data_IF_713924205149
#
_entry.id   IF_713924205149
#
_cell.length_a   1.000
_cell.length_b   1.000
_cell.length_c   1.000
_cell.angle_alpha   90.00
_cell.angle_beta   90.00
_cell.angle_gamma   90.00
#
_symmetry.space_group_name_H-M   'P 1'
#
loop_
_entity.id
_entity.type
_entity.pdbx_description
1 polymer ?
#
# COMPACT_ATOMS: atom_id res chain seq x y z
N UNK A 1 29.32 -23.67 12.77
CA UNK A 1 28.04 -23.66 13.38
C UNK A 1 27.45 -24.88 13.30
N UNK A 2 26.91 -25.14 13.10
CA UNK A 2 25.69 -26.31 13.60
C UNK A 2 24.15 -25.88 12.78
N UNK A 3 23.52 -26.69 11.99
CA UNK A 3 22.36 -26.53 11.22
C UNK A 3 21.45 -27.48 11.99
N UNK A 4 20.07 -27.10 12.22
CA UNK A 4 18.92 -27.46 12.67
C UNK A 4 18.01 -27.58 11.67
N UNK A 5 18.01 -28.82 10.74
CA UNK A 5 16.78 -28.52 9.66
C UNK A 5 15.38 -29.38 10.17
N UNK A 6 14.10 -28.70 10.14
CA UNK A 6 13.25 -29.26 10.28
C UNK A 6 12.47 -29.90 8.70
N UNK A 7 12.58 -30.71 8.96
CA UNK A 7 11.83 -31.52 6.98
C UNK A 7 13.23 -31.81 6.42
N UNK A 8 12.93 -32.29 5.02
CA UNK A 8 13.43 -32.91 4.00
C UNK A 8 13.18 -32.73 3.01
N UNK A 9 12.46 -31.96 2.25
CA UNK A 9 11.42 -31.61 1.35
C UNK A 9 9.95 -32.54 1.48
N UNK A 10 9.76 -33.04 2.43
CA UNK A 10 8.22 -33.99 2.98
C UNK A 10 7.52 -33.18 3.79
N UNK A 11 7.07 -33.72 4.08
CA UNK A 11 5.93 -33.28 5.74
C UNK A 11 6.38 -33.79 7.03
N UNK A 12 6.77 -34.27 6.75
CA UNK A 12 7.61 -34.34 8.49
C UNK A 12 8.62 -33.84 9.29
N UNK A 13 8.58 -33.64 10.46
CA UNK A 13 9.63 -32.64 10.64
C UNK A 13 8.77 -31.78 11.75
N UNK A 14 9.21 -31.29 13.33
CA UNK A 14 8.37 -30.38 13.85
C UNK A 14 9.77 -29.69 15.25
N UNK A 15 9.33 -28.36 15.76
CA UNK A 15 10.41 -27.94 16.58
C UNK A 15 9.76 -28.44 17.97
N UNK A 16 8.67 -28.92 18.40
CA UNK A 16 8.19 -29.02 19.51
C UNK A 16 7.35 -27.70 19.79
N UNK A 17 7.08 -27.78 21.59
CA UNK A 17 6.21 -26.01 21.64
C UNK A 17 7.18 -25.55 22.20
N UNK A 18 8.64 -25.32 22.43
CA UNK A 18 9.39 -24.70 23.31
C UNK A 18 9.94 -23.37 22.90
N UNK A 19 10.42 -22.42 23.36
CA UNK A 19 11.51 -21.50 22.57
C UNK A 19 12.96 -22.38 22.21
N UNK A 20 13.00 -21.39 20.69
CA UNK A 20 14.08 -22.08 19.92
C UNK A 20 14.97 -20.94 20.29
N UNK A 21 16.18 -21.28 20.89
CA UNK A 21 17.58 -20.36 20.66
C UNK A 21 18.24 -20.67 19.33
N UNK A 22 18.08 -19.90 18.35
CA UNK A 22 18.73 -20.23 17.05
C UNK A 22 20.45 -19.14 17.02
N UNK A 23 21.17 -20.16 17.35
CA UNK A 23 22.60 -19.59 17.71
C UNK A 23 23.67 -19.65 16.17
N UNK A 24 23.00 -20.53 15.11
CA UNK A 24 23.45 -20.59 13.99
C UNK A 24 22.58 -20.48 12.44
N UNK A 25 22.39 -22.25 11.89
CA UNK A 25 21.31 -22.01 10.81
C UNK A 25 19.99 -22.67 11.66
N UNK A 26 18.97 -22.09 11.36
CA UNK A 26 17.75 -22.86 11.12
C UNK A 26 17.03 -23.02 9.87
N UNK A 27 16.97 -24.26 9.15
CA UNK A 27 16.03 -24.84 8.42
C UNK A 27 14.71 -24.74 7.95
N UNK A 28 13.98 -24.46 7.59
CA UNK A 28 12.44 -25.28 7.52
C UNK A 28 12.43 -25.14 5.70
N UNK A 29 12.88 -26.97 5.84
CA UNK A 29 12.63 -27.54 4.31
C UNK A 29 11.24 -28.63 4.58
N UNK A 30 10.03 -27.93 4.56
CA UNK A 30 8.68 -28.99 4.34
C UNK A 30 7.94 -28.12 2.89
N UNK A 31 7.11 -29.37 2.30
CA UNK A 31 6.19 -29.11 1.11
C UNK A 31 4.87 -28.81 1.62
N UNK A 32 4.44 -28.73 2.82
CA UNK A 32 3.08 -28.58 3.22
C UNK A 32 3.20 -27.44 4.18
N UNK A 33 2.02 -27.23 4.92
CA UNK A 33 1.63 -26.03 5.65
C UNK A 33 2.64 -26.09 7.42
N UNK A 34 3.52 -25.37 7.57
CA UNK A 34 4.01 -25.47 8.80
C UNK A 34 3.77 -24.20 9.68
N UNK A 35 3.15 -24.67 10.92
CA UNK A 35 2.39 -23.56 11.92
C UNK A 35 4.22 -23.30 12.77
N UNK A 36 4.69 -22.64 13.23
CA UNK A 36 5.29 -22.43 13.71
C UNK A 36 4.63 -20.86 15.11
N UNK A 37 4.54 -21.82 16.06
CA UNK A 37 4.36 -20.93 17.20
C UNK A 37 5.42 -20.97 18.05
N UNK A 38 6.54 -21.58 17.81
CA UNK A 38 7.65 -21.00 19.06
C UNK A 38 8.68 -19.70 18.44
N UNK A 39 9.15 -19.21 19.87
CA UNK A 39 9.66 -17.63 20.09
C UNK A 39 10.84 -18.04 19.45
N UNK A 40 11.29 -17.89 18.40
CA UNK A 40 12.86 -18.00 17.95
C UNK A 40 13.64 -16.88 18.44
N UNK A 41 14.80 -17.17 18.89
CA UNK A 41 15.76 -16.09 19.22
C UNK A 41 17.38 -16.01 19.08
N UNK A 42 18.05 -15.76 19.05
CA UNK A 42 19.38 -15.56 18.77
C UNK A 42 20.47 -14.99 17.90
N UNK A 43 21.57 -15.40 17.27
CA UNK A 43 22.22 -15.01 16.56
C UNK A 43 22.54 -15.25 15.41
N UNK A 44 21.50 -16.54 15.15
CA UNK A 44 21.65 -17.24 14.12
C UNK A 44 20.45 -17.27 12.70
N UNK A 45 20.53 -17.06 11.42
CA UNK A 45 19.86 -17.21 10.33
C UNK A 45 18.46 -18.21 10.20
N UNK A 46 17.88 -17.62 9.76
CA UNK A 46 16.59 -18.48 9.46
C UNK A 46 16.56 -18.67 8.09
N UNK A 47 15.95 -19.87 7.61
CA UNK A 47 15.99 -20.43 6.50
C UNK A 47 14.63 -20.95 5.60
N UNK A 48 13.70 -20.67 4.71
CA UNK A 48 12.53 -21.12 4.50
C UNK A 48 13.08 -21.66 2.74
N UNK A 49 13.43 -23.28 2.82
CA UNK A 49 13.83 -24.01 2.27
C UNK A 49 12.93 -24.99 1.27
N UNK A 50 12.01 -25.43 1.92
CA UNK A 50 10.79 -26.22 0.99
C UNK A 50 10.25 -25.17 0.38
N UNK A 51 9.19 -25.80 -0.59
CA UNK A 51 7.94 -25.56 -1.63
C UNK A 51 6.81 -25.41 -0.67
N UNK A 52 6.55 -26.01 0.91
CA UNK A 52 5.37 -25.29 1.69
C UNK A 52 5.23 -24.06 2.17
N UNK A 53 4.51 -23.65 2.99
CA UNK A 53 4.42 -22.50 4.02
C UNK A 53 5.27 -22.44 5.37
N UNK A 54 5.77 -21.88 5.58
CA UNK A 54 5.95 -21.60 6.66
C UNK A 54 5.58 -20.59 7.32
N UNK A 55 4.49 -20.84 8.57
CA UNK A 55 3.65 -19.27 8.93
C UNK A 55 3.95 -19.57 10.73
N UNK A 56 5.18 -18.09 10.48
CA UNK A 56 5.31 -17.98 11.96
C UNK A 56 3.86 -17.11 12.47
N UNK A 57 3.94 -17.75 13.56
CA UNK A 57 2.82 -16.81 14.95
C UNK A 57 3.96 -16.43 16.13
N UNK A 58 4.72 -17.29 16.66
CA UNK A 58 5.78 -16.20 17.46
C UNK A 58 6.02 -15.25 17.58
N UNK A 59 6.82 -14.79 18.59
CA UNK A 59 7.50 -13.70 18.50
C UNK A 59 8.91 -13.76 18.74
N UNK A 60 9.60 -13.78 17.20
CA UNK A 60 10.96 -13.77 17.03
C UNK A 60 11.65 -13.26 17.81
N UNK A 61 12.65 -12.70 17.95
CA UNK A 61 14.02 -11.84 18.06
C UNK A 61 15.16 -12.14 17.59
N UNK A 62 15.39 -13.23 16.58
CA UNK A 62 16.79 -13.81 15.95
C UNK A 62 17.23 -12.49 15.09
N UNK A 63 18.51 -12.36 15.65
CA UNK A 63 19.31 -10.96 14.51
C UNK A 63 19.58 -11.03 13.19
N UNK A 64 19.91 -12.25 13.14
CA UNK A 64 20.89 -12.35 11.72
C UNK A 64 19.48 -12.30 10.44
N UNK A 65 20.43 -12.91 9.59
CA UNK A 65 19.58 -12.67 7.98
C UNK A 65 17.75 -13.54 7.99
N UNK A 66 17.03 -13.41 7.68
CA UNK A 66 16.45 -14.51 7.08
C UNK A 66 16.26 -14.96 5.56
N UNK A 67 16.69 -15.64 5.03
CA UNK A 67 16.20 -16.23 3.61
C UNK A 67 15.08 -17.20 3.30
N UNK A 68 14.64 -16.49 1.83
CA UNK A 68 13.39 -16.78 1.44
C UNK A 68 13.83 -17.79 0.40
N UNK A 69 14.22 -19.11 0.15
CA UNK A 69 14.70 -19.59 -1.09
C UNK A 69 13.95 -20.29 -1.73
N UNK A 70 12.72 -20.92 -1.23
CA UNK A 70 11.67 -21.21 -2.05
C UNK A 70 10.03 -21.22 -0.89
N UNK A 71 9.19 -21.96 -1.92
CA UNK A 71 7.89 -21.71 -1.14
C UNK A 71 7.38 -20.17 -0.54
N UNK A 72 6.57 -20.64 0.96
CA UNK A 72 6.39 -19.22 1.30
C UNK A 72 6.62 -18.93 2.45
N UNK A 73 7.24 -17.60 3.29
CA UNK A 73 7.37 -17.69 4.60
C UNK A 73 6.06 -16.64 5.02
N UNK A 74 5.24 -16.92 5.76
CA UNK A 74 3.84 -16.36 6.32
C UNK A 74 4.38 -15.94 7.44
N UNK A 75 3.95 -14.57 7.57
CA UNK A 75 4.20 -13.72 9.45
C UNK A 75 2.76 -13.49 9.54
N UNK A 76 2.39 -14.18 10.36
CA UNK A 76 1.26 -13.73 11.00
C UNK A 76 -0.03 -15.34 10.80
N UNK A 77 -0.84 -15.03 11.21
CA UNK A 77 -2.20 -16.19 10.61
C UNK A 77 -3.77 -15.42 10.95
N UNK A 78 -4.47 -14.28 10.41
CA UNK A 78 -4.97 -14.01 10.75
C UNK A 78 -5.28 -13.41 12.30
N UNK A 79 -4.44 -13.54 12.98
CA UNK A 79 -4.82 -12.71 14.63
C UNK A 79 -3.60 -11.68 14.64
N UNK A 80 -3.68 -11.24 16.07
CA UNK A 80 -2.53 -10.41 16.76
C UNK A 80 -1.03 -11.13 16.47
N UNK A 81 -0.35 -11.97 16.17
CA UNK A 81 0.99 -12.62 16.76
C UNK A 81 1.74 -12.99 15.33
N UNK A 82 2.62 -13.40 15.42
CA UNK A 82 3.98 -13.16 14.49
C UNK A 82 4.75 -11.85 13.92
N UNK A 83 5.86 -12.26 14.65
CA UNK A 83 7.20 -11.29 13.54
C UNK A 83 8.40 -12.33 12.75
N UNK A 84 9.01 -10.87 12.33
CA UNK A 84 10.35 -11.93 11.72
C UNK A 84 11.14 -11.56 12.71
N UNK A 85 12.54 -11.85 12.49
CA UNK A 85 13.92 -11.77 13.45
C UNK A 85 14.38 -9.79 13.14
N UNK A 86 15.24 -9.41 13.40
CA UNK A 86 15.24 -8.02 13.08
C UNK A 86 16.75 -8.00 11.99
N UNK A 87 17.43 -8.79 11.66
CA UNK A 87 18.03 -9.04 10.45
C UNK A 87 17.81 -8.63 9.20
N UNK A 88 18.24 -8.83 8.02
CA UNK A 88 17.60 -8.24 6.41
C UNK A 88 17.26 -9.31 6.22
N UNK A 89 15.86 -9.34 5.28
CA UNK A 89 15.29 -10.17 4.54
C UNK A 89 16.07 -10.46 3.04
N UNK A 90 16.49 -11.68 2.75
CA UNK A 90 16.21 -12.15 1.38
C UNK A 90 15.34 -12.75 0.59
N UNK A 91 14.42 -12.72 -0.28
CA UNK A 91 13.48 -12.72 -0.45
C UNK A 91 13.62 -12.73 -1.85
N UNK A 92 13.75 -14.26 -2.50
CA UNK A 92 13.67 -14.90 -3.40
C UNK A 92 12.20 -15.80 -3.78
N UNK A 93 11.50 -16.24 -3.11
CA UNK A 93 10.49 -16.55 -3.42
C UNK A 93 9.27 -15.65 -3.07
N UNK A 94 8.25 -16.47 -1.79
CA UNK A 94 7.95 -15.32 -1.52
C UNK A 94 7.39 -15.31 0.21
N UNK A 95 7.10 -13.90 0.64
CA UNK A 95 7.11 -13.31 1.31
C UNK A 95 5.60 -13.01 2.04
N UNK A 96 4.91 -13.38 2.55
CA UNK A 96 3.27 -12.78 2.66
C UNK A 96 3.28 -12.23 4.54
N UNK A 97 2.48 -11.64 4.23
CA UNK A 97 1.82 -10.88 6.22
C UNK A 97 0.23 -11.12 5.66
N UNK A 98 -0.25 -11.28 7.06
CA UNK A 98 -1.44 -12.31 7.60
C UNK A 98 -1.55 -11.43 8.89
N UNK A 99 -1.57 -10.30 9.21
CA UNK A 99 -1.29 -9.85 10.32
C UNK A 99 -3.03 -9.08 10.56
N UNK A 100 -3.69 -8.81 11.56
CA UNK A 100 -5.17 -8.04 12.18
C UNK A 100 -4.70 -6.94 12.75
N UNK A 101 -3.59 -6.42 12.74
CA UNK A 101 -2.78 -5.07 13.68
C UNK A 101 -2.16 -4.71 12.23
N UNK A 102 -1.64 -3.19 13.21
CA UNK A 102 -0.42 -2.66 12.20
C UNK A 102 0.68 -3.01 12.60
N UNK A 103 1.47 -3.70 11.22
CA UNK A 103 2.94 -4.14 11.80
C UNK A 103 3.91 -3.61 11.14
N UNK A 104 4.83 -2.49 11.29
CA UNK A 104 6.15 -2.12 11.13
C UNK A 104 7.05 -2.97 10.73
N UNK A 105 7.60 -3.11 9.28
CA UNK A 105 8.92 -3.69 8.68
C UNK A 105 9.85 -3.27 9.01
N UNK A 106 10.60 -2.97 9.70
CA UNK A 106 11.72 -2.37 9.84
C UNK A 106 13.05 -3.12 8.95
N UNK A 107 13.37 -4.08 8.75
CA UNK A 107 13.74 -5.17 7.70
C UNK A 107 14.08 -4.17 6.14
N UNK A 108 14.97 -4.36 5.91
CA UNK A 108 15.13 -4.43 4.53
C UNK A 108 15.07 -5.43 3.45
N UNK A 109 14.44 -5.48 2.69
CA UNK A 109 14.47 -7.00 2.16
C UNK A 109 14.61 -6.34 0.56
N UNK A 110 15.49 -7.14 0.26
CA UNK A 110 16.23 -7.89 -1.44
C UNK A 110 15.64 -8.99 -2.38
N UNK A 111 15.61 -8.79 -3.47
CA UNK A 111 16.12 -9.97 -3.96
C UNK A 111 15.05 -10.09 -5.09
N UNK A 112 14.73 -11.19 -5.58
CA UNK A 112 13.92 -11.36 -6.91
C UNK A 112 12.58 -11.85 -6.24
N UNK A 113 12.42 -12.11 -5.07
CA UNK A 113 10.51 -12.60 -4.96
C UNK A 113 9.64 -11.52 -5.20
N UNK A 114 8.42 -11.93 -4.46
CA UNK A 114 7.45 -11.23 -4.59
C UNK A 114 6.82 -11.11 -2.98
N UNK A 115 6.10 -9.84 -2.44
CA UNK A 115 5.75 -9.60 -1.17
C UNK A 115 4.09 -9.53 -1.80
N UNK A 116 3.69 -10.13 -0.51
CA UNK A 116 1.58 -9.79 -0.32
C UNK A 116 1.48 -9.82 0.85
N UNK A 117 0.50 -8.77 1.06
CA UNK A 117 -0.29 -8.72 2.02
C UNK A 117 -1.85 -9.44 2.00
N UNK A 118 -2.34 -9.92 2.81
CA UNK A 118 -3.31 -10.86 2.90
C UNK A 118 -4.56 -10.52 4.45
N UNK A 119 -3.42 -9.84 5.27
CA UNK A 119 -3.98 -9.55 6.12
C UNK A 119 -5.20 -8.54 6.52
N UNK A 120 -6.26 -8.14 7.66
CA UNK A 120 -6.85 -7.30 7.17
C UNK A 120 -6.58 -5.93 7.90
N UNK A 121 -4.83 -5.71 8.56
CA UNK A 121 -4.65 -4.86 9.46
C UNK A 121 -3.71 -4.07 8.28
N UNK A 122 -2.91 -3.34 9.48
CA UNK A 122 -1.86 -2.74 8.64
C UNK A 122 -0.46 -2.68 8.52
N UNK A 123 0.20 -2.99 6.99
CA UNK A 123 1.52 -3.31 6.98
C UNK A 123 2.25 -1.86 6.20
N UNK A 124 3.55 -1.75 7.01
CA UNK A 124 4.11 -0.39 7.47
C UNK A 124 5.51 -1.00 6.75
N UNK A 125 5.90 -0.70 5.35
CA UNK A 125 7.73 -0.80 4.93
C UNK A 125 7.93 0.60 5.13
N UNK A 126 9.01 0.99 5.49
CA UNK A 126 10.20 1.88 6.27
C UNK A 126 11.48 1.97 5.65
N UNK A 127 11.94 0.87 4.64
CA UNK A 127 13.06 0.91 4.20
C UNK A 127 12.70 1.14 2.40
N UNK A 128 14.46 1.45 2.37
CA UNK A 128 14.53 1.50 0.77
C UNK A 128 14.64 -0.14 -0.19
N UNK A 129 13.43 -0.85 -0.28
CA UNK A 129 13.32 -2.24 -0.29
C UNK A 129 14.29 -2.40 -2.16
N UNK A 130 14.62 -3.61 -2.11
CA UNK A 130 14.85 -3.56 -3.57
C UNK A 130 14.48 -4.66 -4.20
N UNK A 131 13.84 -5.65 -3.48
CA UNK A 131 13.15 -6.88 -4.01
C UNK A 131 12.02 -6.44 -5.62
N UNK A 132 12.24 -7.50 -6.66
CA UNK A 132 12.06 -7.35 -7.82
C UNK A 132 10.79 -8.14 -8.50
N UNK A 133 10.18 -8.71 -7.61
CA UNK A 133 9.20 -9.67 -7.74
C UNK A 133 7.61 -8.95 -7.38
N UNK A 134 7.88 -7.90 -6.91
CA UNK A 134 6.21 -7.43 -7.12
C UNK A 134 5.42 -7.18 -5.56
N UNK A 135 4.52 -6.42 -5.42
CA UNK A 135 3.87 -6.27 -4.42
C UNK A 135 2.30 -6.82 -4.28
N UNK A 136 2.02 -7.66 -3.86
CA UNK A 136 -0.27 -7.45 -4.01
C UNK A 136 -0.63 -7.34 -2.87
N UNK A 137 -1.26 -5.93 -2.62
CA UNK A 137 -2.22 -5.71 -1.31
C UNK A 137 -3.65 -6.42 -1.85
N UNK A 138 -3.75 -7.75 -1.41
CA UNK A 138 -5.10 -8.69 -1.33
C UNK A 138 -6.03 -8.07 -0.04
N UNK A 139 -5.58 -7.43 0.88
CA UNK A 139 -6.47 -7.42 2.35
C UNK A 139 -5.63 -6.01 2.78
N UNK A 140 -6.59 -5.27 3.99
CA UNK A 140 -6.32 -4.25 4.42
C UNK A 140 -5.49 -2.86 3.83
N UNK A 141 -4.59 -2.58 4.44
CA UNK A 141 -3.85 -1.00 3.86
C UNK A 141 -2.59 -1.54 3.75
N UNK A 142 -1.41 -1.25 2.85
CA UNK A 142 -0.44 -0.83 2.98
C UNK A 142 0.19 0.38 2.63
N UNK A 143 0.87 0.56 3.52
CA UNK A 143 1.92 2.24 3.99
C UNK A 143 3.17 2.06 3.73
N UNK A 144 3.46 2.69 2.52
CA UNK A 144 4.74 2.99 2.16
C UNK A 144 5.12 4.11 2.39
N UNK A 145 5.79 4.60 3.33
CA UNK A 145 6.70 5.30 4.21
C UNK A 145 8.42 5.49 3.90
N UNK A 146 8.90 5.24 3.26
CA UNK A 146 10.23 5.63 2.70
C UNK A 146 10.20 6.32 1.58
N UNK A 147 11.05 7.28 1.85
CA UNK A 147 11.33 8.93 0.91
C UNK A 147 12.36 8.70 0.39
N UNK A 148 13.48 7.81 1.04
CA UNK A 148 14.34 7.89 0.55
C UNK A 148 15.05 6.68 -1.15
N UNK A 149 14.46 6.07 -1.76
CA UNK A 149 14.13 5.35 -2.45
C UNK A 149 12.50 4.40 -2.44
N UNK A 150 12.92 3.32 -3.54
CA UNK A 150 11.01 2.78 -3.51
C UNK A 150 11.19 1.39 -2.18
N UNK A 151 10.06 2.06 -1.36
CA UNK A 151 9.89 0.95 -0.33
C UNK A 151 9.04 -0.53 -0.72
N UNK A 152 8.32 -0.40 -1.84
CA UNK A 152 8.24 -1.63 -2.43
C UNK A 152 8.87 -2.43 -3.36
N UNK A 153 9.72 -1.97 -3.77
CA UNK A 153 11.42 -2.59 -4.80
C UNK A 153 10.79 -1.86 -5.95
N UNK A 154 11.67 -2.82 -6.63
CA UNK A 154 11.57 -1.95 -8.35
C UNK A 154 10.22 -2.77 -9.27
N UNK A 155 9.75 -4.14 -8.55
CA UNK A 155 8.23 -4.87 -8.82
C UNK A 155 7.50 -3.98 -8.64
N UNK A 156 6.16 -4.11 -9.37
CA UNK A 156 5.09 -3.30 -9.70
C UNK A 156 4.28 -3.83 -8.75
N UNK A 157 3.32 -2.97 -8.09
CA UNK A 157 2.28 -2.82 -6.94
C UNK A 157 1.43 -3.36 -7.56
N UNK A 158 0.24 -3.95 -7.19
CA UNK A 158 -1.23 -4.42 -7.57
C UNK A 158 -1.97 -3.97 -5.76
N UNK A 159 -2.76 -3.49 -6.36
CA UNK A 159 -4.19 -3.56 -4.83
C UNK A 159 -5.12 -3.95 -5.54
N UNK A 160 -6.22 -4.73 -4.98
CA UNK A 160 -6.66 -5.48 -5.29
C UNK A 160 -8.16 -4.82 -4.78
N UNK A 161 -9.23 -5.63 -5.07
CA UNK A 161 -10.89 -4.89 -4.36
C UNK A 161 -10.99 -4.54 -3.02
N UNK A 162 -11.03 -3.62 -2.55
CA UNK A 162 -11.59 -3.84 -1.09
C UNK A 162 -10.14 -3.31 -0.14
N UNK A 163 -8.70 -3.50 -0.76
CA UNK A 163 -7.39 -3.36 -0.51
C UNK A 163 -7.16 -1.60 -0.27
N UNK A 164 -6.16 -0.92 0.28
CA UNK A 164 -5.62 -0.03 0.30
C UNK A 164 -4.09 0.32 0.16
N UNK A 165 -3.58 1.36 -1.08
CA UNK A 165 -2.22 1.81 -0.42
C UNK A 165 -2.27 3.24 -0.13
N UNK A 166 -1.66 3.56 0.97
CA UNK A 166 -0.96 4.90 1.35
C UNK A 166 -0.01 5.06 1.49
N UNK A 167 0.66 6.38 2.82
CA UNK A 167 1.81 6.37 3.05
C UNK A 167 2.72 7.65 2.06
N UNK A 168 3.63 8.34 2.50
CA UNK A 168 4.36 9.49 1.98
C UNK A 168 5.57 9.00 1.56
N UNK A 169 5.72 7.60 0.82
CA UNK A 169 7.08 6.96 0.60
C UNK A 169 7.06 7.44 -1.10
N UNK A 170 7.94 6.16 -1.73
CA UNK A 170 7.84 6.17 -3.08
C UNK A 170 7.61 4.49 -3.97
N UNK A 171 6.53 4.15 -4.63
CA UNK A 171 6.35 3.13 -5.84
C UNK A 171 7.12 3.51 -7.01
N UNK A 172 7.32 2.30 -7.64
CA UNK A 172 7.83 2.29 -9.08
C UNK A 172 6.63 2.08 -10.06
N UNK A 173 6.10 1.40 -10.17
CA UNK A 173 4.83 1.25 -11.07
C UNK A 173 3.62 0.81 -9.92
N UNK A 174 2.20 1.52 -9.88
CA UNK A 174 1.33 1.28 -9.36
C UNK A 174 0.28 0.49 -10.35
N UNK A 175 -0.64 -0.20 -9.61
CA UNK A 175 -1.97 -0.59 -10.15
C UNK A 175 -3.21 -1.02 -9.31
N UNK A 176 -4.32 0.38 -9.47
CA UNK A 176 -5.23 0.11 -9.37
C UNK A 176 -6.47 -0.73 -9.45
N UNK A 177 -6.77 -2.50 -9.07
CA UNK A 177 -7.84 -2.42 -9.90
C UNK A 177 -9.33 -2.34 -9.43
N UNK A 178 -10.33 -2.60 -10.10
CA UNK A 178 -12.12 -2.22 -9.45
C UNK A 178 -12.07 -2.05 -8.00
N UNK A 179 -12.19 -1.09 -6.88
CA UNK A 179 -12.42 -1.41 -5.90
C UNK A 179 -11.41 -0.94 -4.96
N UNK A 180 -10.17 -0.96 -5.81
CA UNK A 180 -9.03 -0.57 -4.76
C UNK A 180 -8.87 0.64 -4.26
N UNK A 181 -8.17 1.07 -3.32
CA UNK A 181 -7.94 2.45 -2.68
C UNK A 181 -6.90 3.01 -2.70
N UNK A 182 -6.60 3.99 -3.53
CA UNK A 182 -5.06 4.82 -3.34
C UNK A 182 -5.64 5.73 -1.97
N UNK A 183 -5.03 6.03 -1.10
CA UNK A 183 -4.97 7.26 0.11
C UNK A 183 -3.30 7.40 -0.02
N UNK A 184 -3.03 8.73 -0.05
CA UNK A 184 -1.56 9.50 0.08
C UNK A 184 -1.69 9.76 1.28
N UNK A 185 -0.25 9.42 1.68
CA UNK A 185 -0.11 10.41 3.36
C UNK A 185 -0.34 9.36 4.40
N UNK A 186 -0.50 10.16 5.37
CA UNK A 186 -0.75 9.72 6.85
C UNK A 186 -1.47 10.84 7.27
N UNK A 187 -2.26 11.49 6.01
CA UNK A 187 -3.16 13.00 6.36
C UNK A 187 -2.97 14.17 6.87
N UNK A 188 -2.26 15.33 5.82
CA UNK A 188 -2.27 15.22 4.55
C UNK A 188 -0.41 14.76 4.12
N UNK A 189 -0.12 14.40 3.03
CA UNK A 189 1.12 13.77 2.57
C UNK A 189 1.35 13.54 1.09
N UNK A 190 2.96 13.62 0.81
CA UNK A 190 3.37 13.22 -0.87
C UNK A 190 3.34 12.01 -0.84
N UNK A 191 2.60 10.91 -1.87
CA UNK A 191 3.15 9.97 -2.57
C UNK A 191 4.30 10.27 -3.95
N UNK A 192 5.08 9.22 -3.81
CA UNK A 192 5.88 9.41 -5.40
C UNK A 192 5.56 7.93 -6.13
N UNK A 193 4.99 8.23 -7.05
CA UNK A 193 4.46 7.00 -7.75
C UNK A 193 4.94 7.34 -9.37
N UNK A 194 5.90 6.35 -9.68
CA UNK A 194 6.73 6.85 -10.88
C UNK A 194 6.03 6.33 -12.19
N UNK A 195 4.54 5.68 -11.93
CA UNK A 195 4.12 4.82 -12.74
C UNK A 195 2.58 4.52 -12.22
N UNK A 196 1.72 5.55 -12.69
CA UNK A 196 0.49 4.92 -11.76
C UNK A 196 -0.21 4.68 -13.08
N UNK A 197 -1.35 3.24 -12.49
CA UNK A 197 -3.19 3.42 -13.86
C UNK A 197 -4.08 3.14 -12.56
N UNK A 198 -5.04 3.80 -12.76
CA UNK A 198 -5.93 3.08 -12.42
C UNK A 198 -7.06 2.83 -13.05
N UNK A 199 -7.95 1.59 -12.83
CA UNK A 199 -8.77 0.86 -13.24
C UNK A 199 -10.30 1.60 -12.57
N UNK A 200 -11.07 1.49 -13.72
CA UNK A 200 -12.24 2.25 -13.81
C UNK A 200 -12.85 1.06 -12.56
N UNK A 201 -14.06 1.76 -11.68
CA UNK A 201 -14.09 1.60 -10.39
C UNK A 201 -13.23 1.64 -9.00
N UNK A 202 -11.48 1.63 -8.97
CA UNK A 202 -10.79 1.98 -8.18
C UNK A 202 -11.16 3.79 -7.57
N UNK A 203 -10.49 3.88 -6.61
CA UNK A 203 -11.14 5.30 -5.27
C UNK A 203 -9.68 5.47 -5.58
N UNK A 204 -9.63 6.99 -5.33
CA UNK A 204 -8.37 7.73 -4.78
C UNK A 204 -9.13 8.97 -4.04
N UNK A 205 -8.57 8.73 -2.51
CA UNK A 205 -8.94 9.56 -1.63
C UNK A 205 -7.78 10.70 -1.42
N UNK A 206 -8.10 11.54 -1.73
CA UNK A 206 -7.16 12.99 -1.40
C UNK A 206 -7.66 14.22 -0.21
N UNK A 207 -6.66 14.25 0.91
CA UNK A 207 -7.50 15.20 1.87
C UNK A 207 -6.97 16.63 1.17
N UNK A 208 -7.61 17.64 1.66
CA UNK A 208 -7.38 19.21 1.93
C UNK A 208 -7.74 19.94 2.82
N UNK A 209 -6.84 20.07 3.70
CA UNK A 209 -7.44 20.15 5.57
C UNK A 209 -7.03 21.86 5.93
N UNK A 210 -6.59 22.71 4.73
CA UNK A 210 -7.10 24.10 5.26
C UNK A 210 -7.28 24.78 4.05
N UNK A 211 -7.55 25.44 3.89
CA UNK A 211 -8.22 26.87 3.10
C UNK A 211 -7.11 27.80 2.73
N UNK A 212 -5.99 27.74 2.70
CA UNK A 212 -5.05 28.56 2.57
C UNK A 212 -4.12 27.52 1.51
N UNK A 213 -4.17 25.91 1.20
CA UNK A 213 -3.72 25.91 0.63
C UNK A 213 -1.89 25.57 0.71
N UNK A 214 -1.70 25.61 1.46
CA UNK A 214 0.07 25.29 1.58
C UNK A 214 0.48 24.61 1.70
N UNK A 215 1.35 23.83 1.46
CA UNK A 215 2.22 22.94 1.28
C UNK A 215 2.17 21.82 2.54
N UNK A 216 1.79 20.61 2.75
CA UNK A 216 1.60 19.89 3.98
C UNK A 216 -0.01 19.68 4.02
N UNK A 217 -0.73 20.96 3.47
CA UNK A 217 -2.05 20.62 4.44
C UNK A 217 -3.01 20.35 3.36
N UNK A 218 -2.21 19.52 1.88
CA UNK A 218 -3.41 18.48 1.47
C UNK A 218 -2.29 17.34 0.41
N UNK A 219 -3.06 16.42 0.59
CA UNK A 219 -2.14 15.33 -0.21
C UNK A 219 -1.48 15.39 -1.74
N UNK A 220 -0.91 14.64 -1.97
CA UNK A 220 -0.16 15.09 -3.89
C UNK A 220 0.42 13.49 -3.80
N UNK A 221 0.02 12.66 -5.42
CA UNK A 221 0.36 12.19 -5.92
C UNK A 221 1.10 12.67 -7.15
N UNK A 222 2.42 12.26 -6.67
CA UNK A 222 2.92 12.51 -7.64
C UNK A 222 4.43 11.67 -8.83
N UNK A 223 4.74 11.91 -10.10
CA UNK A 223 5.79 10.99 -10.89
C UNK A 223 5.58 11.66 -12.08
N UNK A 224 5.81 9.89 -12.95
CA UNK A 224 6.55 10.24 -14.49
C UNK A 224 5.29 10.00 -15.54
N UNK A 225 4.40 9.24 -15.28
CA UNK A 225 3.04 8.98 -15.84
C UNK A 225 2.15 8.68 -15.15
N UNK A 226 0.19 9.29 -15.13
CA UNK A 226 -0.84 8.49 -14.45
C UNK A 226 -1.47 8.29 -15.85
N UNK A 227 -2.15 7.41 -15.56
CA UNK A 227 -3.51 6.90 -16.75
C UNK A 227 -4.48 6.95 -15.42
N UNK A 228 -5.27 8.09 -15.63
CA UNK A 228 -6.96 8.19 -14.79
C UNK A 228 -7.85 7.38 -14.94
N UNK A 229 -8.94 6.83 -14.50
CA UNK A 229 -10.21 5.64 -14.39
C UNK A 229 -10.64 6.29 -12.90
N UNK A 230 -12.10 5.80 -12.65
CA UNK A 230 -12.19 5.03 -11.43
C UNK A 230 -12.90 6.97 -10.69
N UNK A 231 -12.87 6.87 -9.30
CA UNK A 231 -13.04 7.70 -9.04
C UNK A 231 -11.84 8.84 -7.96
N UNK A 232 -12.03 10.47 -7.96
CA UNK A 232 -11.56 10.98 -7.50
C UNK A 232 -12.17 11.62 -5.91
N UNK A 233 -11.97 10.90 -4.85
CA UNK A 233 -12.54 11.48 -3.85
C UNK A 233 -11.78 12.49 -3.07
N UNK A 234 -12.41 14.19 -3.22
CA UNK A 234 -11.72 15.00 -2.15
C UNK A 234 -11.98 15.32 -1.00
N UNK A 235 -11.55 15.32 0.16
CA UNK A 235 -12.05 15.30 1.22
C UNK A 235 -11.64 16.69 1.83
N UNK A 236 -12.50 17.56 1.62
CA UNK A 236 -11.72 18.80 2.22
C UNK A 236 -12.03 19.48 3.90
N UNK A 237 -11.72 19.77 4.86
CA UNK A 237 -11.78 20.82 6.26
C UNK A 237 -11.12 21.56 6.46
N UNK A 238 -11.18 22.21 7.57
CA UNK A 238 -10.48 23.60 8.03
C UNK A 238 -11.35 24.62 7.39
N UNK A 239 -12.65 24.60 6.94
CA UNK A 239 -13.59 25.57 7.11
C UNK A 239 -13.78 26.21 5.47
N UNK A 240 -13.99 27.42 5.40
CA UNK A 240 -14.70 28.11 3.54
C UNK A 240 -13.30 27.94 3.21
N UNK A 241 -13.47 27.60 1.58
CA UNK A 241 -12.22 27.67 1.09
C UNK A 241 -12.46 29.00 0.00
N UNK A 242 -11.75 29.46 -0.78
CA UNK A 242 -11.81 31.01 -1.93
C UNK A 242 -12.13 30.56 -2.80
N UNK A 243 -13.19 30.82 -3.42
CA UNK A 243 -13.63 30.77 -4.70
C UNK A 243 -12.51 31.08 -5.84
N UNK A 244 -12.09 30.06 -6.68
CA UNK A 244 -11.09 30.47 -7.61
C UNK A 244 -9.86 29.58 -7.28
N UNK A 245 -9.90 29.13 -6.10
CA UNK A 245 -8.33 28.72 -5.25
C UNK A 245 -8.47 27.69 -6.08
N UNK A 246 -6.96 26.98 -6.36
CA UNK A 246 -6.21 26.39 -6.99
C UNK A 246 -5.70 25.50 -5.91
N UNK A 247 -5.26 24.12 -6.29
CA UNK A 247 -4.55 23.32 -5.78
C UNK A 247 -4.05 22.23 -6.42
N UNK A 248 -2.41 21.68 -6.71
CA UNK A 248 -2.09 20.50 -7.42
C UNK A 248 -2.17 19.38 -6.28
N UNK A 249 -2.76 18.78 -7.37
CA UNK A 249 -2.87 17.27 -6.13
C UNK A 249 -2.56 15.78 -6.97
N UNK A 250 -2.17 16.28 -8.40
CA UNK A 250 -1.54 15.21 -9.21
C UNK A 250 -0.11 16.03 -9.68
N UNK A 251 0.89 15.76 -9.25
CA UNK A 251 1.93 16.52 -10.11
C UNK A 251 2.82 15.07 -10.71
N UNK A 252 2.39 15.35 -12.05
CA UNK A 252 2.84 14.13 -13.09
C UNK A 252 3.64 14.90 -14.32
N UNK A 253 4.52 14.20 -15.16
CA UNK A 253 5.19 14.95 -16.21
C UNK A 253 3.97 14.76 -17.74
N UNK A 254 3.34 13.13 -17.61
CA UNK A 254 2.48 12.52 -18.65
C UNK A 254 0.81 12.32 -18.05
N UNK A 255 -0.12 12.94 -18.28
CA UNK A 255 -1.58 12.91 -17.85
C UNK A 255 -1.89 11.78 -19.31
N UNK A 256 -3.13 11.09 -18.65
CA UNK A 256 -3.63 10.05 -19.57
C UNK A 256 -5.22 9.86 -19.17
N UNK A 257 -6.00 9.81 -20.21
CA UNK A 257 -7.52 9.87 -19.55
C UNK A 257 -8.22 11.24 -18.48
N UNK A 258 -9.22 10.29 -18.05
CA UNK A 258 -9.94 11.22 -16.85
C UNK A 258 -10.37 10.34 -15.87
N UNK A 259 -10.91 10.79 -14.66
CA UNK A 259 -11.40 10.01 -14.16
C UNK A 259 -12.86 9.58 -14.26
N UNK A 260 -13.65 8.55 -13.86
CA UNK A 260 -14.78 8.80 -14.25
C UNK A 260 -16.13 9.54 -13.49
N UNK A 261 -15.57 9.55 -12.43
CA UNK A 261 -16.07 10.44 -11.45
C UNK A 261 -15.01 11.76 -10.34
N UNK A 262 -15.42 13.10 -10.35
CA UNK A 262 -14.55 13.66 -8.59
C UNK A 262 -15.92 13.67 -8.27
N UNK A 263 -16.25 13.54 -7.13
CA UNK A 263 -16.92 13.34 -5.59
C UNK A 263 -16.30 14.56 -4.25
N UNK A 264 -16.92 14.99 -3.89
CA UNK A 264 -16.19 15.74 -2.78
C UNK A 264 -17.33 16.13 -1.52
N UNK A 265 -16.61 16.10 -0.47
CA UNK A 265 -17.35 16.63 1.11
C UNK A 265 -16.55 17.68 1.80
N UNK A 266 -16.91 18.08 2.70
CA UNK A 266 -16.76 19.04 3.48
C UNK A 266 -16.64 20.72 2.79
N UNK A 267 -16.93 20.88 1.61
CA UNK A 267 -17.53 21.60 1.29
C UNK A 267 -19.01 22.56 1.78
N UNK A 268 -19.04 24.14 1.99
CA UNK A 268 -20.48 24.37 2.08
C UNK A 268 -21.07 24.08 1.07
N UNK A 269 -22.58 24.38 1.18
CA UNK A 269 -23.19 23.76 0.08
C UNK A 269 -23.41 24.81 -1.02
N UNK A 270 -22.84 26.51 -1.40
CA UNK A 270 -22.58 26.68 -2.01
C UNK A 270 -21.36 26.96 -3.01
N UNK A 271 -20.70 25.79 -2.73
CA UNK A 271 -19.00 25.07 -3.00
C UNK A 271 -19.01 24.39 -3.48
N UNK A 272 -18.58 23.95 -4.76
CA UNK A 272 -17.99 22.77 -5.62
C UNK A 272 -16.50 22.76 -5.96
N UNK A 273 -16.26 21.47 -6.29
CA UNK A 273 -14.67 21.34 -6.45
C UNK A 273 -14.29 20.34 -7.99
N UNK A 274 -13.77 21.17 -9.16
CA UNK A 274 -13.27 20.95 -10.29
C UNK A 274 -12.51 19.80 -10.19
N UNK A 275 -11.76 19.19 -10.94
CA UNK A 275 -10.28 18.89 -11.34
C UNK A 275 -10.06 18.69 -13.01
N UNK A 276 -9.04 19.48 -13.35
CA UNK A 276 -8.41 19.50 -14.50
C UNK A 276 -7.51 18.42 -14.74
N UNK A 277 -7.81 16.91 -15.72
CA UNK A 277 -6.88 16.07 -15.81
C UNK A 277 -5.52 16.27 -16.54
N UNK A 278 -5.28 17.52 -17.47
CA UNK A 278 -4.39 17.98 -17.72
C UNK A 278 -2.94 18.13 -17.36
N UNK A 279 -3.62 19.01 -16.40
CA UNK A 279 -2.38 19.83 -14.89
C UNK A 279 -2.75 19.25 -13.71
N UNK A 280 -3.92 18.17 -13.60
CA UNK A 280 -3.97 17.62 -12.09
C UNK A 280 -4.68 18.77 -10.67
N UNK A 281 -4.44 19.55 -11.34
CA UNK A 281 -5.36 20.86 -10.30
C UNK A 281 -6.55 20.57 -10.26
N UNK A 282 -6.81 20.70 -8.83
CA UNK A 282 -8.05 21.15 -7.94
C UNK A 282 -8.65 22.72 -7.74
N UNK A 283 -9.80 22.68 -8.53
CA UNK A 283 -10.02 24.16 -8.08
C UNK A 283 -11.52 24.00 -7.59
N UNK A 284 -11.59 24.89 -6.14
CA UNK A 284 -12.79 25.15 -5.44
C UNK A 284 -13.76 26.17 -6.53
N UNK A 285 -14.70 26.47 -6.74
CA UNK A 285 -15.63 27.10 -7.22
C UNK A 285 -17.10 27.10 -6.75
N UNK A 286 -18.09 28.55 -7.29
CA UNK A 286 -18.90 28.53 -6.65
C UNK A 286 -19.94 27.30 -6.88
N UNK A 287 -21.38 26.91 -6.41
CA UNK A 287 -22.42 26.00 -7.24
C UNK A 287 -22.87 27.21 -8.39
N UNK A 288 -22.96 26.34 -9.62
CA UNK A 288 -24.19 27.38 -10.16
C UNK A 288 -25.17 27.97 -9.55
N UNK A 289 -25.53 29.04 -10.09
CA UNK A 289 -26.54 29.90 -9.74
C UNK A 289 -27.58 29.63 -10.61
N UNK A 290 -29.03 29.23 -10.07
CA UNK A 290 -30.38 28.79 -10.96
C UNK A 290 -29.73 29.82 -11.78
N UNK A 291 -29.65 28.68 -13.00
CA UNK A 291 -29.72 28.65 -14.67
C UNK A 291 -30.82 29.38 -14.68
N UNK A 292 -30.66 30.56 -15.39
CA UNK A 292 -31.60 31.28 -16.92
C UNK A 292 -31.33 30.69 -17.20
N UNK A 293 -32.50 29.44 -18.15
CA UNK A 293 -32.27 29.16 -19.67
C UNK A 293 -31.97 29.88 -20.41
N UNK A 294 -30.73 30.48 -20.83
CA UNK A 294 -30.41 31.08 -22.27
C UNK A 294 -30.10 30.25 -22.95
N UNK A 295 -30.87 29.53 -24.56
CA UNK A 295 -30.07 28.71 -25.10
C UNK A 295 -29.16 29.08 -26.17
N UNK A 296 -28.11 27.76 -26.41
CA UNK A 296 -27.11 27.44 -27.41
C UNK A 296 -25.84 27.47 -26.90
N UNK A 297 -25.85 25.78 -27.44
CA UNK A 297 -24.65 24.92 -27.38
C UNK A 297 -24.01 23.97 -26.10
N UNK A 298 -23.95 22.65 -26.74
CA UNK A 298 -23.95 21.53 -25.88
C UNK A 298 -22.11 21.22 -25.46
N UNK A 299 -22.18 21.38 -24.26
CA UNK A 299 -21.16 21.00 -23.55
C UNK A 299 -21.77 20.03 -22.16
N UNK A 300 -21.34 18.65 -22.38
CA UNK A 300 -22.36 17.40 -21.59
C UNK A 300 -21.11 17.11 -20.17
N UNK A 301 -21.83 18.27 -19.01
CA UNK A 301 -21.08 18.66 -17.98
C UNK A 301 -21.97 17.48 -17.82
N UNK A 302 -21.98 15.89 -17.16
CA UNK A 302 -22.64 14.77 -16.60
C UNK A 302 -22.51 15.05 -14.89
N UNK A 303 -22.81 16.38 -14.68
CA UNK A 303 -23.13 16.12 -12.75
C UNK A 303 -23.78 15.17 -12.07
N UNK A 304 -23.74 14.08 -11.51
CA UNK A 304 -24.68 13.33 -11.03
C UNK A 304 -25.02 13.92 -9.62
N UNK A 305 -26.21 14.75 -9.33
CA UNK A 305 -26.52 14.94 -8.14
C UNK A 305 -26.98 14.08 -7.16
N UNK A 306 -26.49 13.74 -6.36
CA UNK A 306 -27.01 12.55 -5.57
C UNK A 306 -28.34 13.41 -4.65
N UNK A 307 -29.33 12.68 -4.76
CA UNK A 307 -30.78 13.21 -4.16
C UNK A 307 -30.04 12.62 -2.52
N UNK A 308 -29.85 13.73 -1.37
CA UNK A 308 -30.55 13.36 -0.15
C UNK A 308 -31.96 12.84 0.40
N UNK A 309 -31.83 11.80 1.09
CA UNK A 309 -33.05 11.60 1.96
C UNK A 309 -32.71 12.29 3.29
#
# INVERSE_FOLDING_TARGET
GGTLQIGNGGTAGSLGSGAVINNATLIFNRSDNLLVGNNISGSGRLIQAGTGTTILTGTNTYSNVTLINSGVLQVGNGGASGTLGTGNITNSAALVFNRSDALTVPNLITGTGALTQIGPGTLELTRDNSYAGGTIVSNGTLLVNNTTGYGTGSGAVTVVAGATLGGTGAVATLTLQSGAVLAPGSSPGTLTVNTLTMNAGSTNLIEITSPGLEAGTYDVVKGSSVTFAGVLSLAFSGGTYTNGSTVQVYDYTTYTNNFDAVVWSGLPGSQQATFDPLTGYVTVIPEPGPVALVGGGLALLVVLRRRRK
#
